data_IF_141377745991
#
_entry.id   IF_141377745991
#
_cell.length_a   1.000
_cell.length_b   1.000
_cell.length_c   1.000
_cell.angle_alpha   90.00
_cell.angle_beta   90.00
_cell.angle_gamma   90.00
#
_symmetry.space_group_name_H-M   'P 1'
#
loop_
_entity.id
_entity.type
_entity.pdbx_description
1 polymer ?
#
# COMPACT_ATOMS: atom_id res chain seq x y z
N UNK A 1 -20.50 -2.88 11.56
CA UNK A 1 -18.89 -1.55 11.84
C UNK A 1 -17.74 -2.35 11.39
N UNK A 2 -17.56 -2.25 10.10
CA UNK A 2 -16.24 -2.64 9.20
C UNK A 2 -16.82 -1.83 7.75
N UNK A 3 -15.41 -1.28 7.09
CA UNK A 3 -16.00 -0.70 6.34
C UNK A 3 -16.28 0.85 6.20
N UNK A 4 -15.02 1.40 6.77
CA UNK A 4 -15.46 3.27 6.85
C UNK A 4 -13.86 3.80 6.26
N UNK A 5 -12.85 3.23 6.48
CA UNK A 5 -11.30 3.50 6.00
C UNK A 5 -11.08 3.11 4.75
N UNK A 6 -11.61 3.59 3.88
CA UNK A 6 -10.82 3.67 2.21
C UNK A 6 -11.67 5.12 1.61
N UNK A 7 -10.97 6.02 1.62
CA UNK A 7 -10.60 7.58 0.88
C UNK A 7 -9.57 8.03 1.54
N UNK A 8 -9.35 8.51 1.02
CA UNK A 8 -7.71 9.80 1.36
C UNK A 8 -6.81 9.02 1.14
N UNK A 9 -6.44 8.37 0.34
CA UNK A 9 -4.67 8.29 -0.26
C UNK A 9 -3.56 9.61 -0.45
N UNK A 10 -5.03 10.56 -0.92
CA UNK A 10 -4.60 11.81 -1.43
C UNK A 10 -4.61 13.43 -1.00
N UNK A 11 -5.37 13.79 -0.20
CA UNK A 11 -5.34 15.17 0.66
C UNK A 11 -4.89 15.61 1.74
N UNK A 12 -4.58 14.55 2.64
CA UNK A 12 -3.99 14.37 3.95
C UNK A 12 -2.92 13.58 4.10
N UNK A 13 -1.50 14.31 4.69
CA UNK A 13 -0.33 13.56 5.10
C UNK A 13 -0.96 13.04 6.43
N UNK A 14 -1.51 12.05 6.48
CA UNK A 14 -2.03 10.96 7.69
C UNK A 14 -0.54 9.96 7.60
N UNK A 15 0.40 9.78 8.16
CA UNK A 15 1.05 8.42 8.29
C UNK A 15 0.05 7.46 9.03
N UNK A 16 0.06 6.48 7.42
CA UNK A 16 -0.09 4.92 7.34
C UNK A 16 -1.07 4.54 5.88
N UNK A 17 0.41 4.11 5.21
CA UNK A 17 -0.25 3.75 3.63
C UNK A 17 -1.24 2.54 3.36
N UNK A 18 -2.48 2.24 3.01
CA UNK A 18 -3.37 1.82 1.89
C UNK A 18 -2.94 1.35 0.42
N UNK A 19 -1.97 2.03 -0.01
CA UNK A 19 -1.33 2.15 -1.32
C UNK A 19 -0.73 0.77 -1.72
N UNK A 20 -1.20 0.58 -3.06
CA UNK A 20 -0.53 -0.76 -3.28
C UNK A 20 1.33 -0.68 -3.71
N UNK A 21 1.82 -2.03 -2.98
CA UNK A 21 3.18 -2.29 -3.74
C UNK A 21 3.17 -3.34 -4.67
N UNK A 22 4.19 -3.07 -5.51
CA UNK A 22 4.00 -4.37 -6.72
C UNK A 22 5.57 -4.65 -6.56
N UNK A 23 5.33 -6.08 -7.13
CA UNK A 23 6.89 -7.13 -6.57
C UNK A 23 6.70 -7.86 -7.79
N UNK A 24 8.10 -8.05 -8.38
CA UNK A 24 8.45 -9.55 -9.58
C UNK A 24 9.05 -9.99 -9.12
N UNK A 25 8.96 -11.53 -9.68
CA UNK A 25 9.30 -12.97 -9.56
C UNK A 25 8.82 -13.63 -10.37
N UNK A 26 9.31 -14.93 -10.32
CA UNK A 26 8.84 -16.23 -11.27
C UNK A 26 7.47 -16.84 -9.80
N UNK A 27 6.70 -16.64 -10.19
CA UNK A 27 5.81 -17.18 -8.42
C UNK A 27 5.05 -18.41 -9.26
N UNK A 28 5.00 -19.26 -10.59
CA UNK A 28 4.65 -20.17 -10.34
C UNK A 28 5.71 -21.40 -10.83
N UNK A 29 7.04 -21.12 -11.17
CA UNK A 29 7.81 -21.79 -11.10
C UNK A 29 8.17 -22.06 -12.83
N UNK A 30 7.64 -21.33 -13.99
CA UNK A 30 7.75 -21.37 -15.17
C UNK A 30 9.29 -21.04 -15.81
N UNK A 31 9.94 -20.52 -15.20
CA UNK A 31 11.36 -19.25 -15.52
C UNK A 31 10.87 -18.15 -16.41
N UNK A 32 10.01 -17.47 -16.07
CA UNK A 32 9.08 -15.95 -16.28
C UNK A 32 9.29 -15.23 -15.13
N UNK A 33 9.24 -14.19 -14.74
CA UNK A 33 8.50 -13.50 -13.81
C UNK A 33 7.40 -12.74 -13.72
N UNK A 34 6.40 -13.09 -12.88
CA UNK A 34 4.79 -12.12 -13.15
C UNK A 34 5.08 -11.14 -11.92
N UNK A 35 3.87 -10.97 -11.63
CA UNK A 35 3.49 -9.58 -10.89
C UNK A 35 3.13 -9.98 -9.49
N UNK A 36 3.41 -9.78 -9.10
CA UNK A 36 2.67 -9.54 -7.24
C UNK A 36 2.03 -8.61 -7.23
N UNK A 37 0.24 -7.65 -6.47
CA UNK A 37 0.30 -7.24 -6.08
C UNK A 37 0.09 -6.61 -4.43
N UNK A 38 0.72 -6.60 -3.39
CA UNK A 38 -0.02 -6.40 -2.59
C UNK A 38 -0.42 -5.36 -1.90
N UNK A 39 -1.05 -5.30 -1.06
CA UNK A 39 -1.87 -4.64 -0.13
C UNK A 39 -2.32 -4.96 1.42
N UNK A 40 -1.19 -4.09 1.84
CA UNK A 40 -1.46 -4.03 3.11
C UNK A 40 -0.82 -5.88 3.46
N UNK A 41 -1.25 -6.52 4.20
CA UNK A 41 -0.64 -7.97 4.63
C UNK A 41 -1.35 -9.31 3.02
N UNK A 42 -1.70 -8.47 2.25
CA UNK A 42 -2.27 -9.54 1.25
C UNK A 42 -1.62 -9.33 -0.03
N UNK A 43 -1.07 -10.24 -0.45
CA UNK A 43 -0.26 -10.21 -1.82
C UNK A 43 -1.41 -11.38 -2.38
N UNK A 44 -1.69 -10.56 -4.34
CA UNK A 44 -2.47 -10.78 -5.18
C UNK A 44 -1.04 -11.25 -6.26
N UNK A 45 -1.09 -12.61 -6.40
CA UNK A 45 -0.07 -12.93 -7.38
C UNK A 45 -1.03 -13.24 -8.80
N UNK A 46 -0.14 -12.59 -9.78
CA UNK A 46 -1.14 -12.45 -11.11
C UNK A 46 -0.11 -13.02 -12.59
N UNK A 47 -0.01 -14.45 -12.70
CA UNK A 47 0.67 -15.53 -12.95
C UNK A 47 0.08 -15.08 -14.58
N UNK A 48 -0.77 -15.18 -15.04
CA UNK A 48 -1.24 -15.41 -16.39
C UNK A 48 -1.09 -13.91 -17.07
N UNK A 49 -0.97 -12.50 -16.41
CA UNK A 49 -1.26 -11.20 -16.94
C UNK A 49 -2.68 -10.98 -17.24
N UNK A 50 -3.94 -11.41 -16.73
CA UNK A 50 -5.47 -11.13 -17.11
C UNK A 50 -5.75 -10.01 -15.99
N UNK A 51 -4.55 -9.57 -15.21
CA UNK A 51 -5.20 -8.56 -14.90
C UNK A 51 -5.82 -9.13 -13.06
N UNK A 52 -6.32 -10.35 -12.86
CA UNK A 52 -7.01 -10.98 -11.77
C UNK A 52 -5.77 -11.65 -11.17
N UNK A 53 -6.52 -11.87 -10.01
CA UNK A 53 -5.21 -12.56 -8.94
C UNK A 53 -5.64 -14.44 -9.18
N UNK A 54 -4.81 -14.70 -9.26
CA UNK A 54 -4.68 -16.19 -9.53
C UNK A 54 -4.52 -17.20 -8.46
N UNK A 55 -3.69 -16.40 -6.91
CA UNK A 55 -3.28 -16.39 -5.95
C UNK A 55 -3.58 -15.40 -4.76
N UNK A 56 -3.59 -15.75 -3.64
CA UNK A 56 -3.26 -15.01 -2.82
C UNK A 56 -2.59 -15.41 -1.48
N UNK A 57 -1.54 -14.90 -0.43
CA UNK A 57 -0.97 -15.10 0.57
C UNK A 57 -1.51 -14.11 1.55
N UNK A 58 -1.84 -14.57 2.60
CA UNK A 58 -1.80 -13.83 3.72
C UNK A 58 -0.54 -13.56 4.41
N UNK A 59 0.29 -12.69 4.59
CA UNK A 59 1.75 -12.96 5.67
C UNK A 59 1.81 -11.48 6.20
N UNK A 60 2.58 -11.29 7.52
CA UNK A 60 2.82 -10.69 8.59
C UNK A 60 1.52 -9.82 9.10
N UNK A 61 2.15 -8.22 9.24
CA UNK A 61 1.39 -7.64 9.65
C UNK A 61 1.26 -5.87 9.03
N UNK A 62 1.43 -6.33 8.13
CA UNK A 62 1.60 -4.92 7.01
C UNK A 62 1.90 -4.33 7.13
N UNK A 63 0.76 -3.27 6.62
CA UNK A 63 1.76 -1.78 6.87
C UNK A 63 1.20 -0.91 8.48
N UNK A 64 0.79 -2.00 9.11
CA UNK A 64 0.42 -1.46 10.52
C UNK A 64 1.58 -1.14 11.42
N UNK A 65 1.43 -0.07 11.90
CA UNK A 65 1.99 0.43 13.20
C UNK A 65 2.27 -0.31 14.33
N UNK A 66 3.17 -1.33 15.00
CA UNK A 66 2.72 -2.08 16.24
C UNK A 66 3.87 -1.23 17.24
N UNK A 67 3.54 -0.43 18.00
CA UNK A 67 4.97 0.13 18.83
C UNK A 67 6.20 0.52 18.14
N UNK A 68 5.88 0.90 16.75
CA UNK A 68 6.68 1.54 16.73
C UNK A 68 7.35 0.88 15.20
N UNK A 69 7.30 -0.52 15.12
CA UNK A 69 7.58 -1.19 14.27
C UNK A 69 6.79 -1.47 13.06
N UNK A 70 6.83 -1.86 12.08
CA UNK A 70 6.15 -1.78 10.80
C UNK A 70 7.20 -2.89 9.87
N UNK A 71 6.38 -4.11 9.18
CA UNK A 71 6.51 -5.04 8.27
C UNK A 71 7.06 -4.51 6.95
N UNK A 72 8.42 -4.79 7.01
CA UNK A 72 8.76 -4.12 5.32
C UNK A 72 9.27 -5.53 4.90
N UNK A 73 8.47 -5.70 2.95
CA UNK A 73 8.47 -6.72 2.88
C UNK A 73 9.80 -6.61 1.99
N UNK A 74 9.94 -7.99 1.32
CA UNK A 74 10.14 -8.39 0.06
C UNK A 74 10.25 -10.03 -0.83
N UNK A 75 10.68 -10.23 -1.86
CA UNK A 75 10.60 -11.19 -2.81
C UNK A 75 11.78 -11.90 -3.36
N UNK A 76 11.67 -13.23 -2.91
CA UNK A 76 12.90 -13.71 -3.57
C UNK A 76 12.67 -15.37 -3.55
N UNK A 77 13.32 -16.33 -4.18
CA UNK A 77 13.68 -17.32 -3.99
C UNK A 77 14.55 -17.96 -2.48
N UNK A 78 13.59 -17.89 -1.45
CA UNK A 78 14.40 -18.10 -0.39
C UNK A 78 15.63 -20.13 -0.39
N UNK A 79 14.98 -20.66 -1.08
CA UNK A 79 15.03 -22.34 -0.63
C UNK A 79 15.91 -22.79 -1.92
N UNK A 80 15.61 -22.02 -3.08
CA UNK A 80 16.08 -22.51 -4.51
C UNK A 80 15.85 -23.30 -5.40
N UNK A 81 14.25 -23.66 -5.05
CA UNK A 81 13.40 -24.25 -5.61
C UNK A 81 13.28 -23.79 -7.15
N UNK A 82 13.65 -22.64 -7.59
CA UNK A 82 13.12 -21.56 -8.81
C UNK A 82 11.93 -21.09 -8.53
N UNK A 83 11.46 -21.14 -7.58
CA UNK A 83 10.28 -20.18 -7.29
C UNK A 83 10.22 -18.71 -6.96
N UNK A 84 9.81 -17.91 -6.42
CA UNK A 84 9.90 -16.73 -5.75
C UNK A 84 8.84 -16.41 -4.52
N UNK A 85 9.38 -16.92 -3.47
CA UNK A 85 8.39 -16.94 -2.04
C UNK A 85 8.27 -15.39 -1.60
N UNK A 86 8.08 -15.09 -0.50
CA UNK A 86 6.92 -13.93 0.06
C UNK A 86 7.99 -13.58 1.57
N UNK A 87 9.24 -12.90 2.08
CA UNK A 87 9.87 -12.24 2.74
C UNK A 87 9.65 -11.34 3.54
N UNK A 88 9.56 -11.40 4.92
CA UNK A 88 9.20 -9.49 5.61
C UNK A 88 10.47 -9.22 6.52
N UNK A 89 10.76 -8.32 6.53
CA UNK A 89 11.80 -7.97 7.94
C UNK A 89 10.69 -6.94 9.18
N UNK A 90 11.31 -7.55 10.24
CA UNK A 90 10.48 -6.85 11.47
C UNK A 90 11.51 -6.58 12.56
N UNK A 91 11.85 -5.20 12.72
CA UNK A 91 12.72 -4.56 12.94
C UNK A 91 14.29 -5.53 12.96
N UNK A 92 15.07 -5.93 13.53
CA UNK A 92 16.08 -6.75 13.00
C UNK A 92 15.73 -8.00 12.44
N UNK A 93 14.58 -8.45 12.97
CA UNK A 93 14.75 -9.72 12.52
C UNK A 93 14.20 -9.96 11.12
N UNK A 94 14.74 -10.74 9.85
CA UNK A 94 14.16 -11.30 8.87
C UNK A 94 13.23 -12.91 9.12
N UNK A 95 12.24 -12.75 8.49
CA UNK A 95 11.07 -13.83 8.43
C UNK A 95 10.76 -14.44 6.64
N UNK A 96 11.10 -15.72 6.78
CA UNK A 96 11.34 -15.98 5.23
C UNK A 96 10.00 -17.64 5.25
N UNK A 97 8.91 -17.15 4.24
CA UNK A 97 7.83 -17.75 4.07
C UNK A 97 8.09 -19.11 3.13
N UNK A 98 8.25 -20.11 3.27
CA UNK A 98 8.74 -20.81 1.53
C UNK A 98 7.68 -21.28 0.96
N UNK A 99 6.59 -21.62 2.00
CA UNK A 99 5.83 -22.79 1.48
C UNK A 99 4.11 -22.34 1.28
N UNK A 100 4.34 -20.54 1.44
CA UNK A 100 3.20 -19.89 0.86
C UNK A 100 1.57 -20.07 2.46
N UNK A 101 1.87 -20.72 3.48
CA UNK A 101 1.15 -20.66 4.62
C UNK A 101 1.10 -19.53 5.27
N UNK A 102 1.78 -18.82 4.92
CA UNK A 102 1.39 -17.30 5.91
C UNK A 102 2.05 -17.30 7.38
N UNK A 103 3.53 -18.60 7.89
CA UNK A 103 3.85 -18.32 8.68
C UNK A 103 5.59 -18.85 8.43
N UNK A 104 6.33 -18.07 8.91
CA UNK A 104 7.69 -17.76 8.59
C UNK A 104 8.48 -19.24 9.08
N UNK A 105 9.19 -19.78 7.81
CA UNK A 105 9.62 -20.99 7.86
C UNK A 105 11.33 -20.56 8.32
N UNK A 106 11.90 -19.76 8.06
CA UNK A 106 12.71 -19.41 8.27
C UNK A 106 13.22 -17.49 9.09
N UNK A 107 14.13 -18.29 10.16
CA UNK A 107 13.60 -16.62 11.28
C UNK A 107 15.63 -16.61 11.41
N UNK A 108 16.15 -15.27 10.79
CA UNK A 108 17.29 -14.73 11.47
C UNK A 108 17.29 -13.50 11.97
N UNK A 109 18.38 -13.02 12.10
CA UNK A 109 18.29 -11.38 12.44
C UNK A 109 19.93 -11.00 11.13
N UNK A 110 19.40 -9.84 10.79
CA UNK A 110 20.84 -9.48 9.50
C UNK A 110 20.41 -7.70 9.88
N UNK A 111 21.65 -6.86 9.77
CA UNK A 111 21.56 -5.37 9.91
C UNK A 111 21.03 -4.60 11.37
N UNK A 112 20.24 -3.64 10.95
CA UNK A 112 20.36 -2.72 12.31
C UNK A 112 18.65 -2.38 11.98
N UNK A 113 17.77 -3.06 12.03
CA UNK A 113 16.42 -2.80 11.80
C UNK A 113 15.70 -1.31 10.82
N UNK A 114 15.10 -0.59 11.18
CA UNK A 114 14.50 0.58 10.87
C UNK A 114 15.67 1.32 10.67
N UNK A 115 16.77 1.42 11.03
CA UNK A 115 18.60 2.52 10.98
C UNK A 115 19.15 2.09 9.82
N UNK A 116 18.76 0.92 9.27
CA UNK A 116 19.09 0.75 7.80
C UNK A 116 18.67 1.52 6.57
N UNK A 117 19.36 2.14 5.74
CA UNK A 117 18.82 2.47 4.83
C UNK A 117 17.79 1.95 3.70
N UNK A 118 18.24 0.48 3.43
CA UNK A 118 17.66 -0.10 2.41
C UNK A 118 18.12 -1.75 2.99
N UNK A 119 16.80 -2.65 2.35
CA UNK A 119 17.20 -3.77 2.34
C UNK A 119 17.13 -4.38 0.82
N UNK A 120 18.05 -4.98 0.61
CA UNK A 120 18.52 -5.70 -1.27
C UNK A 120 18.00 -7.38 -0.80
N UNK A 121 17.45 -7.59 -1.98
CA UNK A 121 17.58 -8.99 -2.32
C UNK A 121 18.04 -10.06 -3.41
N UNK A 122 18.98 -10.96 -3.65
CA UNK A 122 19.44 -11.29 -4.72
C UNK A 122 20.42 -12.62 -4.58
N UNK A 123 20.49 -13.25 -5.15
CA UNK A 123 21.25 -14.53 -5.43
C UNK A 123 22.85 -13.95 -5.52
N UNK A 124 23.42 -13.18 -4.17
CA UNK A 124 24.50 -12.78 -4.14
C UNK A 124 26.23 -13.93 -4.26
N UNK A 125 25.93 -14.64 -3.82
CA UNK A 125 27.05 -16.17 -4.33
C UNK A 125 26.90 -17.13 -5.73
N UNK A 126 25.57 -17.02 -6.29
CA UNK A 126 25.83 -17.64 -7.54
C UNK A 126 25.04 -18.98 -7.06
N UNK A 127 24.58 -19.04 -5.68
CA UNK A 127 24.72 -20.80 -5.35
C UNK A 127 22.83 -21.15 -5.93
N UNK A 128 22.08 -20.32 -6.38
CA UNK A 128 20.88 -20.28 -6.59
C UNK A 128 19.58 -20.55 -5.96
N UNK A 129 19.55 -19.26 -4.45
CA UNK A 129 19.32 -19.18 -3.60
C UNK A 129 19.07 -17.42 -3.47
N UNK A 130 18.44 -17.10 -3.41
CA UNK A 130 17.85 -15.37 -2.70
C UNK A 130 18.87 -15.31 -1.16
N UNK A 131 19.70 -14.24 -1.39
CA UNK A 131 20.33 -13.40 0.43
C UNK A 131 19.57 -12.31 0.33
N UNK A 132 19.74 -12.05 1.84
CA UNK A 132 19.83 -10.52 1.90
C UNK A 132 21.02 -9.90 1.80
N UNK A 133 20.65 -8.40 1.25
CA UNK A 133 21.70 -7.41 1.61
C UNK A 133 21.22 -5.90 2.42
N UNK A 134 22.02 -5.57 3.02
CA UNK A 134 21.77 -4.15 3.73
C UNK A 134 22.81 -2.96 3.18
N UNK A 135 22.05 -2.34 2.58
CA UNK A 135 22.50 -0.74 2.38
C UNK A 135 22.67 0.80 3.45
N UNK A 136 23.82 0.95 3.52
CA UNK A 136 24.33 1.81 4.41
C UNK A 136 24.97 2.97 3.33
N UNK A 137 24.83 4.47 3.29
CA UNK A 137 24.57 5.19 2.20
C UNK A 137 25.28 4.41 0.80
N UNK A 138 26.48 4.91 0.50
CA UNK A 138 27.03 3.66 -1.30
C UNK A 138 27.58 2.29 -0.60
N UNK A 139 27.26 2.04 0.59
CA UNK A 139 28.03 0.39 0.28
C UNK A 139 27.21 -0.48 1.00
N UNK A 140 27.12 -1.55 0.39
CA UNK A 140 26.12 -2.18 0.49
C UNK A 140 27.05 -3.79 1.14
N UNK A 141 26.51 -4.20 1.95
CA UNK A 141 26.48 -5.58 3.07
C UNK A 141 26.10 -7.19 2.77
N UNK A 142 26.42 -7.55 2.23
CA UNK A 142 25.59 -8.73 1.64
C UNK A 142 26.08 -9.97 2.56
N UNK A 143 24.95 -11.04 2.73
CA UNK A 143 25.10 -11.98 3.98
C UNK A 143 24.84 -13.05 2.91
N UNK A 144 25.53 -14.06 2.73
CA UNK A 144 25.62 -15.28 1.31
C UNK A 144 24.66 -16.43 1.94
N UNK A 145 24.43 -16.31 3.75
CA UNK A 145 24.27 -17.77 4.11
C UNK A 145 23.14 -17.59 4.93
N UNK A 146 22.70 -16.04 5.12
CA UNK A 146 22.16 -16.15 6.58
C UNK A 146 22.19 -16.05 7.94
N UNK A 147 23.80 -16.60 8.11
CA UNK A 147 24.29 -16.25 9.09
C UNK A 147 24.58 -15.07 10.72
N UNK A 148 23.85 -13.60 9.92
CA UNK A 148 23.71 -12.54 10.55
C UNK A 148 24.92 -11.49 10.06
N UNK A 149 26.10 -12.48 9.27
CA UNK A 149 27.49 -11.54 9.15
C UNK A 149 27.73 -11.35 8.09
N UNK A 150 28.40 -10.48 7.39
CA UNK A 150 27.99 -9.20 5.80
C UNK A 150 29.52 -10.95 5.52
N UNK A 151 29.48 -11.30 4.68
CA UNK A 151 30.65 -12.26 3.60
C UNK A 151 30.58 -11.64 3.05
N UNK A 152 30.26 -10.12 1.96
CA UNK A 152 31.30 -8.97 1.35
C UNK A 152 30.46 -7.99 1.50
N UNK A 153 31.85 -7.13 1.66
CA UNK A 153 30.86 -5.42 1.36
C UNK A 153 31.68 -4.87 -0.06
N UNK A 154 30.84 -4.45 -0.76
CA UNK A 154 31.19 -3.45 -1.90
C UNK A 154 30.38 -2.04 -1.67
N UNK A 155 31.03 -1.04 -2.80
CA UNK A 155 30.34 0.27 -2.85
C UNK A 155 30.04 0.30 -4.30
N UNK A 156 28.83 0.79 -4.39
CA UNK A 156 27.94 1.38 -5.83
C UNK A 156 27.08 2.70 -5.31
N UNK A 157 27.12 3.42 -6.44
CA UNK A 157 26.40 4.54 -6.02
C UNK A 157 26.27 5.37 -4.65
N UNK A 158 25.97 6.72 -5.31
CA UNK A 158 25.55 7.89 -3.85
C UNK A 158 25.11 7.73 -2.74
N UNK A 159 24.28 6.56 -2.71
CA UNK A 159 23.71 6.04 -1.27
C UNK A 159 22.26 6.75 -1.59
N UNK A 160 21.68 7.60 -0.30
CA UNK A 160 20.52 8.30 -0.31
C UNK A 160 19.82 9.20 -2.02
N UNK A 161 20.99 9.78 -2.35
CA UNK A 161 20.93 10.35 -3.18
C UNK A 161 20.77 9.68 -4.49
N UNK A 162 20.62 8.29 -4.78
CA UNK A 162 20.23 8.29 -5.62
C UNK A 162 18.63 7.45 -5.60
N UNK A 163 17.64 7.64 -6.54
CA UNK A 163 16.45 7.26 -6.78
C UNK A 163 15.96 6.31 -6.27
N UNK A 164 16.62 5.53 -6.83
CA UNK A 164 16.36 3.26 -6.44
C UNK A 164 18.22 3.00 -6.81
N UNK A 165 17.84 1.68 -6.25
CA UNK A 165 18.57 0.46 -5.97
C UNK A 165 17.68 -0.80 -6.65
N UNK A 166 18.70 -1.46 -7.38
CA UNK A 166 17.61 -2.68 -8.42
C UNK A 166 18.86 -3.25 -8.08
N UNK A 167 18.30 -4.66 -8.05
CA UNK A 167 18.97 -5.91 -8.04
C UNK A 167 18.50 -7.07 -9.39
N UNK A 168 19.32 -7.47 -10.28
CA UNK A 168 19.21 -8.57 -10.66
C UNK A 168 19.77 -8.83 -11.51
N UNK A 169 19.56 -10.20 -11.77
CA UNK A 169 21.12 -10.94 -13.45
C UNK A 169 21.26 -10.51 -14.47
N UNK A 170 21.67 -8.98 -14.95
CA UNK A 170 21.49 -8.64 -15.66
C UNK A 170 22.55 -9.22 -17.09
N UNK A 171 23.29 -10.10 -16.86
CA UNK A 171 24.47 -10.92 -17.45
C UNK A 171 24.28 -12.06 -17.90
N UNK A 172 24.00 -12.06 -19.41
CA UNK A 172 24.02 -13.42 -20.13
C UNK A 172 25.62 -14.37 -19.30
N UNK A 173 26.08 -13.90 -19.21
CA UNK A 173 27.47 -14.87 -19.28
C UNK A 173 27.22 -16.05 -17.78
N UNK A 174 27.20 -16.74 -17.94
CA UNK A 174 27.52 -18.27 -17.06
C UNK A 174 28.49 -18.43 -16.30
N UNK A 175 28.92 -17.09 -16.00
CA UNK A 175 30.24 -17.22 -15.14
C UNK A 175 30.29 -16.58 -13.75
N UNK A 176 28.57 -17.10 -13.18
CA UNK A 176 28.35 -16.75 -11.98
C UNK A 176 27.04 -15.90 -12.31
N UNK A 177 25.56 -17.03 -11.74
CA UNK A 177 23.93 -17.21 -11.48
C UNK A 177 24.25 -15.95 -10.66
N UNK A 178 25.20 -14.93 -10.72
CA UNK A 178 24.89 -13.77 -9.48
C UNK A 178 24.02 -12.96 -10.04
N UNK A 179 23.46 -12.32 -9.05
CA UNK A 179 22.44 -11.04 -9.26
C UNK A 179 24.20 -10.10 -9.26
N UNK A 180 23.13 -8.87 -9.80
CA UNK A 180 24.33 -7.84 -10.08
C UNK A 180 23.68 -6.47 -9.31
N UNK A 181 24.03 -5.39 -8.94
CA UNK A 181 23.34 -4.07 -8.60
C UNK A 181 23.43 -3.21 -9.81
N UNK A 182 22.16 -2.29 -9.67
CA UNK A 182 21.77 -1.19 -10.65
C UNK A 182 21.97 0.07 -9.76
N UNK A 183 21.79 0.85 -10.52
CA UNK A 183 21.08 2.72 -9.46
C UNK A 183 20.74 3.45 -10.36
N UNK A 184 19.48 3.98 -9.99
CA UNK A 184 18.72 4.62 -11.38
C UNK A 184 18.99 6.23 -10.51
N UNK A 185 18.92 6.85 -11.52
CA UNK A 185 18.93 8.76 -11.43
C UNK A 185 17.92 9.11 -12.86
N UNK A 186 16.66 9.36 -12.20
CA UNK A 186 15.48 9.60 -12.91
C UNK A 186 15.44 8.91 -14.07
N UNK A 187 15.71 9.07 -15.35
CA UNK A 187 15.00 8.49 -16.43
C UNK A 187 16.59 7.10 -17.02
N UNK A 188 17.86 7.07 -16.10
CA UNK A 188 18.41 6.53 -16.43
C UNK A 188 19.42 5.41 -15.34
N UNK A 189 19.31 4.37 -16.01
CA UNK A 189 19.64 2.77 -14.88
C UNK A 189 20.83 2.81 -14.88
N UNK A 190 22.14 2.71 -14.55
CA UNK A 190 23.31 2.42 -14.10
C UNK A 190 23.80 1.01 -14.05
N UNK A 191 23.70 0.08 -14.56
CA UNK A 191 24.06 -1.75 -13.93
C UNK A 191 25.66 -1.71 -13.87
N UNK A 192 25.82 -2.31 -13.01
CA UNK A 192 27.44 -2.83 -12.58
C UNK A 192 27.24 -4.51 -12.60
N UNK A 193 28.08 -5.01 -13.15
CA UNK A 193 28.33 -6.79 -13.54
C UNK A 193 29.05 -6.84 -12.79
N UNK A 194 29.87 -6.47 -12.26
CA UNK A 194 31.21 -6.84 -11.69
C UNK A 194 31.81 -6.06 -10.21
N UNK A 195 31.14 -5.48 -9.94
CA UNK A 195 31.23 -4.57 -8.22
C UNK A 195 32.33 -3.74 -8.35
N UNK A 196 33.30 -3.28 -9.57
CA UNK A 196 34.11 -2.56 -9.37
C UNK A 196 33.87 -1.22 -9.05
N UNK A 197 32.60 -0.66 -8.82
CA UNK A 197 32.54 1.06 -8.57
C UNK A 197 31.92 1.25 -9.23
N UNK A 198 31.87 1.48 -11.35
CA UNK A 198 31.66 1.83 -12.38
C UNK A 198 30.28 1.14 -12.65
N UNK A 199 29.87 1.69 -13.54
CA UNK A 199 28.47 1.69 -14.27
C UNK A 199 29.64 0.76 -15.54
N UNK A 200 28.56 -0.52 -16.09
CA UNK A 200 29.32 -1.65 -16.95
C UNK A 200 28.13 -1.29 -17.96
N UNK A 201 27.12 -0.86 -17.80
CA UNK A 201 25.65 -0.50 -18.58
C UNK A 201 24.80 0.55 -18.17
N UNK A 202 24.15 1.26 -19.05
CA UNK A 202 23.71 2.70 -18.85
C UNK A 202 21.85 2.23 -19.69
N UNK A 203 21.04 1.94 -19.43
CA UNK A 203 20.00 1.80 -19.75
C UNK A 203 19.07 3.63 -19.87
N UNK A 204 18.21 3.90 -20.93
CA UNK A 204 17.69 4.54 -20.79
C UNK A 204 16.21 4.77 -20.64
N UNK A 205 15.06 4.00 -19.63
CA UNK A 205 13.34 4.07 -19.41
C UNK A 205 12.63 4.59 -18.78
N UNK A 206 11.61 5.05 -19.49
CA UNK A 206 10.67 5.70 -18.50
C UNK A 206 10.29 7.27 -18.91
N UNK A 207 9.89 7.85 -18.13
CA UNK A 207 9.73 9.19 -18.23
C UNK A 207 10.58 10.06 -16.66
N UNK A 208 11.59 9.51 -15.98
CA UNK A 208 11.91 9.12 -14.98
C UNK A 208 11.40 9.49 -13.63
N UNK A 209 11.57 10.57 -12.94
CA UNK A 209 11.14 10.67 -11.72
C UNK A 209 9.80 10.91 -11.34
N UNK A 210 9.06 11.08 -12.65
CA UNK A 210 7.20 11.20 -12.56
C UNK A 210 6.54 9.58 -12.85
N UNK A 211 7.29 8.81 -13.05
CA UNK A 211 7.06 7.12 -12.56
C UNK A 211 7.24 6.41 -11.32
N UNK A 212 5.98 6.09 -10.75
CA UNK A 212 5.67 5.54 -9.89
C UNK A 212 7.35 4.41 -9.33
N UNK A 213 7.68 3.74 -9.69
CA UNK A 213 8.40 3.06 -9.97
C UNK A 213 9.06 2.47 -10.36
N UNK A 214 10.25 1.46 -10.81
CA UNK A 214 10.86 0.31 -12.05
C UNK A 214 10.89 -0.69 -11.07
N UNK A 215 10.52 -1.49 -11.77
CA UNK A 215 10.76 -3.23 -11.33
C UNK A 215 11.67 -4.18 -12.18
N UNK A 216 12.53 -4.99 -11.55
CA UNK A 216 13.17 -5.91 -12.43
C UNK A 216 12.62 -7.31 -12.59
N UNK A 217 13.14 -7.72 -13.53
CA UNK A 217 12.54 -9.02 -13.86
C UNK A 217 12.61 -9.51 -15.31
N UNK A 218 13.06 -11.05 -15.59
CA UNK A 218 13.08 -12.09 -16.73
C UNK A 218 11.59 -12.13 -17.17
N UNK A 219 10.97 -11.34 -18.15
CA UNK A 219 10.10 -11.15 -18.52
C UNK A 219 10.02 -12.09 -20.12
N UNK A 220 10.83 -12.63 -20.54
CA UNK A 220 10.54 -12.72 -21.94
C UNK A 220 11.34 -14.09 -21.65
N UNK A 221 11.63 -14.95 -20.36
CA UNK A 221 12.36 -16.03 -20.22
C UNK A 221 13.13 -16.70 -20.71
N UNK A 222 14.59 -15.63 -21.06
CA UNK A 222 15.93 -15.78 -21.61
C UNK A 222 17.15 -16.20 -20.19
N UNK A 223 16.34 -15.95 -19.40
CA UNK A 223 17.70 -15.94 -17.70
C UNK A 223 17.76 -14.76 -17.50
N UNK A 224 17.86 -13.99 -17.67
CA UNK A 224 18.02 -12.34 -17.52
C UNK A 224 17.26 -11.40 -17.42
N UNK A 225 17.78 -10.53 -16.44
CA UNK A 225 16.64 -10.00 -16.14
C UNK A 225 16.72 -8.40 -17.17
N UNK A 226 15.20 -8.47 -16.88
CA UNK A 226 14.72 -6.97 -18.22
C UNK A 226 14.36 -5.40 -16.68
N UNK A 227 13.41 -3.96 -17.36
CA UNK A 227 13.25 -3.13 -16.18
C UNK A 227 11.99 -3.12 -16.90
N UNK A 228 11.08 -2.82 -15.50
CA UNK A 228 9.62 -2.28 -15.92
C UNK A 228 9.58 -0.77 -15.20
N UNK A 229 9.14 -0.45 -15.97
CA UNK A 229 8.66 1.22 -14.86
C UNK A 229 6.81 1.04 -14.93
N UNK A 230 6.47 1.50 -13.41
CA UNK A 230 5.34 1.33 -12.91
C UNK A 230 4.85 2.85 -13.45
N UNK A 231 3.30 2.91 -13.51
CA UNK A 231 3.18 4.08 -14.07
C UNK A 231 1.24 4.44 -14.46
N UNK A 232 0.71 5.12 -13.10
CA UNK A 232 -0.69 4.29 -12.55
C UNK A 232 -0.87 2.97 -12.27
N UNK A 233 -1.37 2.56 -13.22
CA UNK A 233 -1.91 1.67 -13.18
C UNK A 233 -1.31 0.34 -13.83
N UNK A 234 -0.27 0.66 -14.88
CA UNK A 234 0.01 0.14 -16.22
C UNK A 234 1.26 0.05 -15.58
N UNK A 235 2.55 -1.25 -16.18
CA UNK A 235 3.55 -1.83 -15.66
C UNK A 235 3.63 -2.22 -17.54
N UNK A 236 4.67 -1.20 -17.28
CA UNK A 236 5.40 -1.30 -19.05
C UNK A 236 7.00 -1.85 -18.99
N UNK A 237 6.74 -2.63 -19.77
CA UNK A 237 8.25 -3.35 -19.46
C UNK A 237 8.95 -3.44 -20.76
N UNK A 238 10.72 -3.59 -20.59
CA UNK A 238 11.59 -2.88 -21.84
C UNK A 238 12.66 -4.31 -22.08
N UNK A 239 12.10 -5.39 -23.09
CA UNK A 239 13.05 -6.79 -22.84
C UNK A 239 14.13 -6.67 -23.40
N UNK A 240 14.04 -5.85 -24.67
CA UNK A 240 15.57 -5.84 -25.09
C UNK A 240 16.05 -4.49 -25.22
N UNK A 241 16.55 -3.85 -24.37
CA UNK A 241 16.90 -2.53 -23.53
C UNK A 241 17.01 -1.50 -25.27
N UNK A 242 16.07 -1.18 -26.07
CA UNK A 242 16.05 -0.10 -26.85
C UNK A 242 15.05 0.99 -26.63
N UNK A 243 14.60 1.39 -25.37
CA UNK A 243 13.95 2.42 -24.65
C UNK A 243 12.62 2.54 -24.78
N UNK A 244 12.48 1.45 -25.45
CA UNK A 244 10.47 1.63 -25.57
C UNK A 244 9.98 0.45 -25.04
N UNK A 245 9.23 0.32 -24.26
CA UNK A 245 8.17 -0.87 -23.86
C UNK A 245 8.11 -1.88 -24.59
N UNK A 246 8.27 -3.29 -24.87
CA UNK A 246 7.77 -4.27 -25.60
C UNK A 246 6.42 -4.61 -24.74
N UNK A 247 6.01 -4.42 -23.89
CA UNK A 247 5.08 -5.61 -23.15
C UNK A 247 4.06 -4.36 -22.14
N UNK A 248 2.75 -4.39 -22.16
CA UNK A 248 2.22 -3.70 -21.33
C UNK A 248 1.14 -4.41 -20.09
N UNK A 249 0.92 -4.41 -19.13
CA UNK A 249 0.20 -5.00 -18.25
C UNK A 249 -0.60 -3.80 -17.42
N UNK A 250 -1.82 -3.66 -17.80
CA UNK A 250 -2.79 -2.98 -16.75
C UNK A 250 -3.10 -3.40 -15.59
N UNK A 251 -3.97 -3.00 -14.74
CA UNK A 251 -4.85 -3.18 -13.42
C UNK A 251 -5.38 -2.48 -12.85
N UNK A 252 -6.55 -2.88 -13.15
CA UNK A 252 -7.83 -1.97 -12.54
C UNK A 252 -8.94 -1.91 -13.53
N UNK A 253 -9.71 -2.64 -13.18
CA UNK A 253 -11.41 -3.31 -13.79
C UNK A 253 -12.20 -3.37 -12.46
N UNK A 254 -12.05 -3.11 -11.23
CA UNK A 254 -12.62 -3.13 -9.99
C UNK A 254 -12.82 -4.54 -9.80
N UNK A 255 -11.63 -5.41 -8.98
CA UNK A 255 -11.85 -6.24 -8.16
C UNK A 255 -9.87 -6.17 -7.03
N UNK A 256 -9.01 -5.67 -8.32
CA UNK A 256 -7.81 -5.39 -8.24
C UNK A 256 -7.21 -4.40 -7.72
N UNK A 257 -8.08 -3.33 -7.87
CA UNK A 257 -7.59 -1.71 -7.16
C UNK A 257 -9.01 -0.95 -6.57
N UNK A 258 -8.45 -0.11 -6.00
CA UNK A 258 -9.54 0.89 -5.58
C UNK A 258 -9.54 1.91 -6.71
N UNK A 259 -10.96 2.16 -7.01
CA UNK A 259 -11.23 3.16 -8.65
C UNK A 259 -10.25 4.14 -8.32
N UNK A 260 -9.57 4.58 -9.57
CA UNK A 260 -9.84 6.43 -9.79
C UNK A 260 -11.04 6.86 -9.56
N UNK A 261 -12.26 6.84 -8.42
CA UNK A 261 -13.17 6.69 -7.92
C UNK A 261 -13.33 8.64 -7.98
N UNK A 262 -13.77 9.01 -9.34
CA UNK A 262 -14.57 10.46 -9.60
C UNK A 262 -15.11 10.55 -7.83
N UNK A 263 -14.61 11.18 -7.14
CA UNK A 263 -15.11 11.41 -5.76
C UNK A 263 -16.73 11.94 -5.81
N UNK A 264 -17.49 12.34 -7.04
CA UNK A 264 -19.02 12.52 -7.17
C UNK A 264 -19.26 11.31 -7.64
N UNK A 265 -18.64 10.23 -8.00
CA UNK A 265 -19.53 9.11 -8.27
C UNK A 265 -20.22 8.55 -6.37
N UNK A 266 -19.05 8.25 -5.91
CA UNK A 266 -19.22 7.14 -4.34
C UNK A 266 -20.31 8.51 -3.66
N UNK A 267 -20.15 9.63 -3.32
CA UNK A 267 -21.05 10.02 -2.62
C UNK A 267 -22.80 10.43 -3.55
N UNK A 268 -22.68 9.66 -5.19
CA UNK A 268 -23.99 9.51 -5.44
C UNK A 268 -25.02 8.29 -4.95
N UNK A 269 -24.18 7.51 -4.76
CA UNK A 269 -24.40 5.63 -4.47
C UNK A 269 -24.40 5.56 -3.32
N UNK A 270 -23.60 6.25 -1.96
CA UNK A 270 -24.61 6.33 -0.69
C UNK A 270 -25.22 7.15 -0.64
N UNK A 271 -25.55 8.20 -1.55
CA UNK A 271 -26.66 8.87 -1.07
C UNK A 271 -28.32 7.92 -1.38
N UNK A 272 -28.47 6.94 -2.65
CA UNK A 272 -29.17 6.20 -3.00
C UNK A 272 -29.35 5.09 -2.30
N UNK A 273 -28.25 4.45 -1.66
CA UNK A 273 -28.00 3.61 -0.77
C UNK A 273 -28.94 3.91 0.67
N UNK A 274 -28.63 5.08 0.91
CA UNK A 274 -29.28 6.03 2.10
C UNK A 274 -30.74 6.38 1.94
N UNK A 275 -31.06 6.76 0.80
CA UNK A 275 -32.67 6.57 0.18
C UNK A 275 -33.48 5.51 0.23
N UNK A 276 -32.99 4.48 -0.63
CA UNK A 276 -33.66 2.98 0.22
C UNK A 276 -33.45 2.43 1.59
N UNK A 277 -32.38 2.52 2.20
CA UNK A 277 -32.14 2.16 3.64
C UNK A 277 -33.50 2.64 4.53
N UNK A 278 -33.85 3.85 4.18
CA UNK A 278 -34.85 4.89 4.91
C UNK A 278 -36.11 4.39 4.37
N UNK A 279 -36.23 3.69 3.35
CA UNK A 279 -37.39 2.78 2.91
C UNK A 279 -37.86 1.71 3.57
N UNK A 280 -36.54 1.22 4.50
CA UNK A 280 -37.10 -0.39 5.05
C UNK A 280 -36.61 -0.22 5.57
N UNK A 281 -36.51 0.55 6.63
CA UNK A 281 -36.64 0.96 8.48
C UNK A 281 -35.37 0.10 9.24
N UNK A 282 -34.05 0.50 8.19
CA UNK A 282 -32.45 -0.18 9.13
C UNK A 282 -31.67 0.81 9.27
N UNK A 283 -31.84 1.15 10.54
CA UNK A 283 -31.14 2.59 10.76
C UNK A 283 -29.70 2.56 11.11
N UNK A 284 -28.34 2.96 10.75
CA UNK A 284 -27.13 2.95 11.34
C UNK A 284 -26.96 4.67 11.14
N UNK A 285 -27.52 5.26 12.33
CA UNK A 285 -26.55 6.52 12.39
C UNK A 285 -24.93 7.25 12.21
N UNK A 286 -24.73 8.00 11.32
CA UNK A 286 -23.38 8.10 11.61
C UNK A 286 -23.81 9.39 11.09
N UNK A 287 -22.62 10.19 11.95
CA UNK A 287 -22.54 11.78 12.33
C UNK A 287 -20.98 12.12 11.83
N UNK A 288 -21.67 13.02 10.13
CA UNK A 288 -20.52 13.69 9.65
C UNK A 288 -19.97 14.96 10.26
N UNK A 289 -19.57 15.53 11.01
CA UNK A 289 -18.97 16.80 10.97
C UNK A 289 -18.43 17.00 10.21
N UNK A 290 -18.58 18.13 9.11
CA UNK A 290 -17.76 18.75 8.20
C UNK A 290 -17.32 20.30 8.67
N UNK A 291 -15.83 20.42 8.89
CA UNK A 291 -15.26 20.86 9.49
C UNK A 291 -14.39 22.34 8.38
N UNK A 292 -15.59 23.38 8.80
CA UNK A 292 -15.33 24.24 7.55
C UNK A 292 -13.99 25.14 7.30
N UNK A 293 -13.13 24.62 5.90
CA UNK A 293 -12.09 25.00 5.35
C UNK A 293 -11.95 24.46 3.99
N UNK A 294 -12.98 24.11 3.01
CA UNK A 294 -12.62 24.36 1.59
C UNK A 294 -13.68 25.03 0.96
N UNK A 295 -13.63 26.06 0.01
CA UNK A 295 -13.73 27.03 -0.51
C UNK A 295 -14.88 26.82 -2.21
N UNK A 296 -15.58 25.80 -1.92
CA UNK A 296 -16.21 25.63 -2.98
C UNK A 296 -17.40 26.60 -2.89
N UNK A 297 -18.06 27.07 -3.95
CA UNK A 297 -18.47 28.05 -4.16
C UNK A 297 -20.24 27.84 -4.66
N UNK A 298 -21.45 28.90 -4.48
CA UNK A 298 -22.56 28.61 -4.53
C UNK A 298 -22.95 27.48 -6.10
N UNK A 299 -22.89 26.91 -6.00
CA UNK A 299 -23.99 25.90 -7.05
C UNK A 299 -25.26 25.47 -6.72
N UNK A 300 -26.71 25.56 -6.95
CA UNK A 300 -27.48 25.94 -6.72
C UNK A 300 -27.85 24.92 -7.70
N UNK A 301 -28.43 23.07 -6.78
CA UNK A 301 -29.24 22.20 -7.51
C UNK A 301 -30.41 22.01 -7.36
N UNK A 302 -30.93 22.30 -8.30
CA UNK A 302 -32.50 22.40 -8.69
C UNK A 302 -33.59 20.16 -8.35
N UNK A 303 -33.99 20.74 -7.01
CA UNK A 303 -34.67 19.95 -6.60
C UNK A 303 -35.75 19.59 -7.71
N UNK A 304 -36.51 18.30 -8.34
CA UNK A 304 -37.44 17.17 -8.76
C UNK A 304 -38.08 16.60 -7.57
N UNK A 305 -39.66 16.98 -7.75
CA UNK A 305 -40.44 16.90 -6.57
C UNK A 305 -41.08 15.71 -6.13
N UNK A 306 -40.75 15.77 -4.97
CA UNK A 306 -41.47 13.99 -4.42
C UNK A 306 -42.99 13.96 -4.82
N UNK A 307 -43.21 12.83 -4.54
CA UNK A 307 -44.28 11.97 -4.60
C UNK A 307 -45.37 12.34 -3.36
N UNK A 308 -46.95 12.87 -3.58
CA UNK A 308 -47.72 13.44 -2.51
C UNK A 308 -47.99 13.15 -1.26
N UNK A 309 -47.28 11.73 -0.63
CA UNK A 309 -47.88 11.15 -0.01
C UNK A 309 -46.92 10.73 1.79
N UNK A 310 -46.51 11.71 1.99
CA UNK A 310 -45.43 11.52 3.36
C UNK A 310 -45.99 12.42 4.39
N UNK A 311 -46.68 12.87 5.41
CA UNK A 311 -47.60 13.05 6.18
C UNK A 311 -46.29 13.60 7.12
N UNK A 312 -45.48 15.07 7.36
CA UNK A 312 -45.07 15.08 8.55
C UNK A 312 -46.05 16.57 8.64
N UNK A 313 -45.99 16.55 10.26
CA UNK A 313 -46.84 18.07 10.76
C UNK A 313 -45.58 18.05 11.98
N UNK A 314 -45.37 19.40 12.46
CA UNK A 314 -44.27 20.31 13.05
C UNK A 314 -44.31 19.48 14.54
N UNK A 315 -43.51 19.69 15.46
CA UNK A 315 -43.50 19.13 16.86
C UNK A 315 -43.65 20.22 17.51
N UNK A 316 -44.32 20.06 18.64
CA UNK A 316 -43.95 20.86 19.69
C UNK A 316 -45.48 20.00 20.73
N UNK A 317 -44.15 19.91 21.89
CA UNK A 317 -44.04 19.34 23.33
C UNK A 317 -44.82 17.65 23.49
N UNK A 318 -43.31 17.09 24.05
CA UNK A 318 -43.41 15.95 24.78
C UNK A 318 -44.50 14.54 23.75
N UNK A 319 -43.23 13.72 23.52
CA UNK A 319 -43.73 12.56 23.49
C UNK A 319 -42.43 11.47 23.23
N UNK A 320 -42.31 10.50 24.48
CA UNK A 320 -40.84 9.23 24.46
C UNK A 320 -40.70 8.74 22.82
N UNK A 321 -39.83 7.81 22.84
CA UNK A 321 -39.38 6.57 22.14
C UNK A 321 -38.10 5.95 22.91
N UNK A 322 -38.88 4.36 23.22
CA UNK A 322 -37.50 3.77 24.08
C UNK A 322 -36.34 3.31 23.78
N UNK A 323 -36.22 3.87 22.25
CA UNK A 323 -34.98 3.13 21.79
C UNK A 323 -34.35 4.02 20.78
N UNK A 324 -34.11 5.37 21.47
CA UNK A 324 -33.25 6.16 20.42
C UNK A 324 -33.30 7.33 22.01
N UNK A 325 -31.85 6.95 22.40
CA UNK A 325 -31.70 8.56 23.32
C UNK A 325 -30.69 9.27 22.44
N UNK A 326 -31.31 10.61 21.72
CA UNK A 326 -30.72 11.52 21.55
C UNK A 326 -31.75 12.96 21.59
N UNK A 327 -32.03 13.46 22.70
CA UNK A 327 -32.23 15.03 22.41
C UNK A 327 -31.04 15.80 22.34
N UNK A 328 -31.48 16.97 21.27
CA UNK A 328 -30.62 18.08 21.17
C UNK A 328 -31.56 19.07 21.78
N UNK A 329 -30.51 19.64 23.01
CA UNK A 329 -31.28 21.19 23.69
C UNK A 329 -30.20 22.08 23.41
N UNK A 330 -30.26 22.77 22.58
CA UNK A 330 -29.58 24.07 23.14
C UNK A 330 -29.57 25.23 23.79
N UNK A 331 -29.10 24.85 24.85
CA UNK A 331 -29.60 26.08 25.83
C UNK A 331 -28.87 27.43 25.56
N UNK A 332 -29.53 28.69 26.14
CA UNK A 332 -29.06 29.95 26.14
C UNK A 332 -27.88 30.55 25.83
N UNK A 333 -26.78 29.53 26.43
CA UNK A 333 -25.11 30.38 26.47
C UNK A 333 -24.65 29.37 25.31
N UNK A 334 -24.70 28.49 24.38
CA UNK A 334 -23.92 28.85 23.18
C UNK A 334 -23.22 27.03 23.13
N UNK A 335 -23.33 26.41 24.56
CA UNK A 335 -22.47 25.21 24.56
C UNK A 335 -23.53 23.70 24.09
N UNK A 336 -23.17 23.39 23.58
CA UNK A 336 -23.34 21.96 23.12
C UNK A 336 -22.43 20.94 23.88
N UNK A 337 -23.35 19.66 24.60
CA UNK A 337 -23.23 18.77 25.43
C UNK A 337 -24.02 17.38 24.26
N UNK A 338 -22.78 16.67 24.40
CA UNK A 338 -23.21 15.12 24.26
C UNK A 338 -22.69 14.21 25.15
N UNK A 339 -23.79 12.97 25.17
CA UNK A 339 -23.74 12.75 26.45
C UNK A 339 -23.30 10.94 25.86
N UNK A 340 -22.56 10.42 26.03
CA UNK A 340 -22.11 8.70 25.43
C UNK A 340 -21.84 7.92 26.69
N UNK A 341 -22.53 6.88 26.23
CA UNK A 341 -22.55 5.90 27.14
C UNK A 341 -21.08 4.72 27.26
N UNK A 342 -20.97 4.65 28.48
CA UNK A 342 -19.74 3.87 28.81
C UNK A 342 -20.27 2.39 29.68
N UNK A 343 -20.23 1.55 28.61
CA UNK A 343 -19.99 0.28 28.81
C UNK A 343 -21.44 -0.45 30.36
N UNK A 344 -21.92 -1.96 29.77
CA UNK A 344 -22.63 -2.51 30.75
C UNK A 344 -22.66 -3.14 31.56
N UNK A 345 -22.77 -2.53 32.71
CA UNK A 345 -23.11 -3.08 34.41
C UNK A 345 -24.29 -1.98 34.50
N UNK A 346 -25.77 -2.67 35.08
CA UNK A 346 -26.97 -2.39 35.95
C UNK A 346 -26.38 -1.07 37.14
N UNK A 347 -26.79 0.22 36.44
CA UNK A 347 -26.73 1.50 37.52
C UNK A 347 -24.88 2.26 37.59
N UNK A 348 -24.81 3.13 37.13
CA UNK A 348 -24.33 4.42 37.38
C UNK A 348 -24.20 5.94 36.27
N UNK A 349 -24.31 6.70 36.67
CA UNK A 349 -23.78 8.31 36.56
C UNK A 349 -23.48 8.32 34.71
N UNK A 350 -24.00 9.29 34.52
CA UNK A 350 -23.37 10.20 33.70
C UNK A 350 -22.45 11.08 33.54
N UNK A 351 -21.38 11.00 33.15
CA UNK A 351 -20.28 11.78 33.60
C UNK A 351 -19.52 12.83 32.43
N UNK A 352 -19.73 14.10 32.25
CA UNK A 352 -19.93 14.88 31.49
C UNK A 352 -18.08 15.22 31.13
N UNK A 353 -17.83 14.82 29.95
CA UNK A 353 -16.52 14.98 29.17
C UNK A 353 -16.29 15.99 28.31
N UNK A 354 -15.66 17.14 28.57
CA UNK A 354 -15.12 17.83 27.82
C UNK A 354 -16.24 18.74 26.78
N UNK A 355 -16.02 20.19 26.89
CA UNK A 355 -16.63 21.23 26.51
C UNK A 355 -16.02 21.65 25.11
N UNK A 356 -16.79 21.83 24.13
CA UNK A 356 -16.05 22.67 22.86
C UNK A 356 -17.00 23.88 22.65
N UNK A 357 -16.77 25.45 22.54
CA UNK A 357 -17.18 26.33 21.97
C UNK A 357 -17.20 26.70 20.86
N UNK A 358 -18.15 26.62 20.33
CA UNK A 358 -18.63 26.65 18.75
C UNK A 358 -19.40 28.07 18.33
N UNK A 359 -18.73 28.69 17.36
CA UNK A 359 -18.97 30.28 17.07
C UNK A 359 -20.41 30.33 16.03
N UNK A 360 -21.14 29.07 15.65
CA UNK A 360 -22.36 28.97 14.84
C UNK A 360 -23.63 28.83 15.53
N UNK A 361 -23.76 29.28 16.59
CA UNK A 361 -25.52 29.62 16.67
C UNK A 361 -25.44 30.95 16.61
N UNK A 362 -27.13 30.83 15.44
CA UNK A 362 -27.43 32.29 15.25
C UNK A 362 -27.70 33.05 16.52
N UNK A 363 -27.82 34.25 16.60
CA UNK A 363 -28.53 35.14 18.17
C UNK A 363 -29.71 34.86 18.00
N UNK A 364 -30.45 35.12 19.33
CA UNK A 364 -32.37 34.66 19.45
C UNK A 364 -32.36 36.06 18.44
N UNK A 365 -33.98 35.97 17.62
CA UNK A 365 -34.58 37.11 17.28
C UNK A 365 -35.74 36.94 18.46
#
# INVERSE_FOLDING_TARGET
MKHFLFIVCFLFNFQNGFCDKYYSGDWDGDGRDNIAVRRNQVFYFDVNFDGKSDGIQVYGNGDYNINGIVDKYFVGDWDGDGKTNVGLRRGALIMLDINYDGIADIVFGYGNGDSEDEYLVGDWDGNGTDNIAVRRGGAIHMDFNNDGAADQITGYGNGNSEDQYLVGNWSSSNRNLVDHLAIRRGGEIHMNFNFDGGADFVQYFGNGNSEDGYLVGDWDGDGKDNIAVLRGISILKDINFDNNYDLIQDYGDGIDKPEKGNVISWVGNLMNDLANGIATGSYAAMDLLFGKNSGFGNGSFKGTALPSNTNLKRCGDQMYDPELFLCCNCQSNNTLRILSKKNNTEGDLYQCDTYYRNTDCPPPR
#
